data_IF_989845334227
#
_entry.id   IF_989845334227
#
_cell.length_a   1.000
_cell.length_b   1.000
_cell.length_c   1.000
_cell.angle_alpha   90.00
_cell.angle_beta   90.00
_cell.angle_gamma   90.00
#
_symmetry.space_group_name_H-M   'P 1'
#
loop_
_entity.id
_entity.type
_entity.pdbx_description
1 polymer ?
#
# COMPACT_ATOMS: atom_id res chain seq x y z
N UNK A 1 -22.46 -9.08 -2.59
CA UNK A 1 -22.16 -8.08 -3.27
C UNK A 1 -20.57 -7.50 -3.08
N UNK A 2 -19.78 -8.07 -3.39
CA UNK A 2 -18.33 -7.26 -3.59
C UNK A 2 -18.66 -5.89 -3.75
N UNK A 3 -18.27 -5.30 -2.43
CA UNK A 3 -18.37 -3.60 -2.53
C UNK A 3 -17.23 -3.49 -3.17
N UNK A 4 -17.33 -2.95 -4.22
CA UNK A 4 -16.13 -2.49 -5.26
C UNK A 4 -15.79 -1.51 -5.15
N UNK A 5 -14.99 -0.96 -3.57
CA UNK A 5 -14.35 0.40 -3.23
C UNK A 5 -13.62 0.77 -4.49
N UNK A 6 -14.45 1.62 -5.26
CA UNK A 6 -13.35 2.71 -6.53
C UNK A 6 -11.79 2.07 -5.62
N UNK A 7 -10.88 1.80 -6.97
CA UNK A 7 -9.16 1.58 -6.68
C UNK A 7 -8.58 3.04 -5.91
N UNK A 8 -8.20 3.58 -5.13
CA UNK A 8 -7.68 4.61 -4.47
C UNK A 8 -6.38 4.91 -5.26
N UNK A 9 -6.54 6.05 -5.82
CA UNK A 9 -5.63 6.61 -6.26
C UNK A 9 -4.33 7.01 -5.87
N UNK A 10 -3.24 6.21 -5.89
CA UNK A 10 -1.88 7.03 -5.47
C UNK A 10 -1.04 8.42 -6.71
N UNK A 11 -1.60 9.76 -5.74
CA UNK A 11 -1.13 10.68 -6.25
C UNK A 11 -0.05 11.17 -4.79
N UNK A 12 0.93 12.62 -6.12
CA UNK A 12 1.73 12.96 -5.47
C UNK A 12 1.44 14.54 -5.97
N UNK A 13 1.92 15.34 -4.28
CA UNK A 13 1.67 16.43 -4.77
C UNK A 13 2.71 17.47 -5.78
N UNK A 14 2.37 18.09 -6.72
CA UNK A 14 3.42 18.79 -7.10
C UNK A 14 4.61 20.28 -6.73
N UNK A 15 3.78 20.78 -5.95
CA UNK A 15 4.23 21.51 -4.83
C UNK A 15 5.13 20.76 -4.19
N UNK A 16 4.73 20.18 -3.00
CA UNK A 16 5.62 19.74 -1.81
C UNK A 16 5.95 18.14 -2.02
N UNK A 17 5.83 17.32 -3.03
CA UNK A 17 5.98 16.26 -3.11
C UNK A 17 5.49 15.25 -2.22
N UNK A 18 4.94 15.60 -1.45
CA UNK A 18 4.21 14.36 -0.73
C UNK A 18 2.99 13.78 -1.53
N UNK A 19 3.29 12.52 -1.16
CA UNK A 19 2.70 10.95 -1.59
C UNK A 19 1.26 11.37 -1.14
N UNK A 20 0.15 10.64 -1.32
CA UNK A 20 -1.64 10.66 -0.94
C UNK A 20 -2.36 9.74 -1.52
N UNK A 21 -3.57 9.38 -0.83
CA UNK A 21 -4.04 8.75 -2.06
C UNK A 21 -5.82 9.49 -1.89
N UNK A 22 -6.48 9.08 -3.17
CA UNK A 22 -7.16 9.39 -3.59
C UNK A 22 -8.39 8.88 -3.74
N UNK A 23 -9.95 8.89 -3.26
CA UNK A 23 -11.02 7.98 -3.64
C UNK A 23 -10.92 8.02 -5.29
N UNK A 24 -10.27 8.88 -6.33
CA UNK A 24 -10.70 8.87 -7.95
C UNK A 24 -9.44 9.81 -8.23
N UNK A 25 -9.45 9.74 -9.48
CA UNK A 25 -8.04 10.36 -10.48
C UNK A 25 -8.44 11.99 -10.31
N UNK A 26 -7.11 12.76 -9.59
CA UNK A 26 -7.52 14.50 -9.80
C UNK A 26 -8.31 14.82 -10.17
N UNK A 27 -8.38 14.76 -11.78
CA UNK A 27 -9.09 15.47 -12.93
C UNK A 27 -10.22 14.62 -12.91
N UNK A 28 -10.93 13.62 -12.20
CA UNK A 28 -12.51 13.51 -11.94
C UNK A 28 -12.89 14.12 -11.14
N UNK A 29 -12.39 15.18 -9.93
CA UNK A 29 -12.78 15.99 -9.30
C UNK A 29 -13.52 17.02 -10.09
N UNK A 30 -14.75 17.04 -9.91
CA UNK A 30 -15.36 18.55 -9.91
C UNK A 30 -14.59 19.62 -9.17
N UNK A 31 -14.46 19.59 -8.05
CA UNK A 31 -13.73 20.13 -7.54
C UNK A 31 -12.27 19.77 -6.59
N UNK A 32 -11.30 20.40 -7.49
CA UNK A 32 -10.08 20.17 -7.28
C UNK A 32 -9.78 19.77 -5.77
N UNK A 33 -8.91 18.54 -5.98
CA UNK A 33 -8.85 18.37 -4.53
C UNK A 33 -7.15 18.78 -3.77
N UNK A 34 -7.74 19.17 -2.66
CA UNK A 34 -6.81 19.67 -1.74
C UNK A 34 -5.73 18.83 -1.47
N UNK A 35 -4.79 19.14 -1.40
CA UNK A 35 -3.40 17.97 -1.13
C UNK A 35 -3.30 18.68 0.65
N UNK A 36 -3.54 17.36 1.27
CA UNK A 36 -3.72 16.99 2.37
C UNK A 36 -2.32 17.80 3.44
N UNK A 37 -0.96 17.54 2.91
CA UNK A 37 0.42 18.24 3.41
C UNK A 37 0.59 19.61 3.25
N UNK A 38 0.64 20.66 1.97
CA UNK A 38 0.53 22.09 1.71
C UNK A 38 -0.46 22.48 1.81
N UNK A 39 -1.90 21.86 1.40
CA UNK A 39 -3.25 22.37 1.57
C UNK A 39 -3.48 23.56 0.61
N UNK A 40 -2.84 22.98 -0.96
CA UNK A 40 -3.05 23.66 -1.86
C UNK A 40 -4.13 23.32 -2.88
N UNK A 41 -4.60 23.16 -3.61
CA UNK A 41 -5.75 22.62 -4.41
C UNK A 41 -5.54 22.47 -5.76
N UNK A 42 -5.68 21.74 -6.66
CA UNK A 42 -5.58 21.10 -7.88
C UNK A 42 -3.85 20.98 -8.47
N UNK A 43 -3.29 20.94 -7.32
CA UNK A 43 -1.43 20.36 -7.20
C UNK A 43 -1.25 18.66 -7.60
N UNK A 44 -2.37 17.64 -6.99
CA UNK A 44 -2.27 16.23 -7.19
C UNK A 44 -2.09 15.75 -8.65
N UNK A 45 -1.49 15.01 -8.73
CA UNK A 45 -0.79 14.12 -10.36
C UNK A 45 -1.05 12.60 -9.81
N UNK A 46 -0.95 12.11 -10.47
CA UNK A 46 -1.08 10.08 -10.22
C UNK A 46 0.84 10.30 -10.20
N UNK A 47 1.05 9.30 -9.00
CA UNK A 47 2.01 8.97 -8.91
C UNK A 47 1.88 7.45 -9.33
N UNK A 48 2.46 7.82 -10.78
CA UNK A 48 2.41 6.54 -12.08
C UNK A 48 2.89 5.08 -11.22
N UNK A 49 4.34 4.97 -10.72
CA UNK A 49 4.60 4.16 -10.13
C UNK A 49 4.13 3.49 -8.80
N UNK A 50 3.93 4.45 -7.97
CA UNK A 50 2.77 3.58 -6.57
C UNK A 50 1.30 3.52 -7.43
N UNK A 51 0.60 4.17 -8.39
CA UNK A 51 -0.23 3.54 -8.74
C UNK A 51 -0.43 2.08 -9.30
N UNK A 52 1.00 2.18 -10.61
CA UNK A 52 0.59 0.42 -11.13
C UNK A 52 1.31 -0.79 -9.87
N UNK A 53 1.40 -0.45 -9.09
CA UNK A 53 2.22 -1.12 -7.88
C UNK A 53 1.17 -2.45 -7.42
N UNK A 54 1.28 -3.32 -7.25
CA UNK A 54 -0.05 -4.46 -6.77
C UNK A 54 0.11 -4.58 -5.15
N UNK A 55 0.10 -3.26 -4.37
CA UNK A 55 0.64 -3.37 -3.10
C UNK A 55 -0.39 -4.44 -2.02
N UNK A 56 -1.47 -5.32 -2.45
CA UNK A 56 -1.77 -6.36 -1.66
C UNK A 56 -1.48 -7.21 -2.30
N UNK A 57 -0.99 -7.69 -3.72
CA UNK A 57 -0.43 -8.95 -4.14
C UNK A 57 0.34 -9.19 -3.63
N UNK A 58 1.18 -8.52 -2.76
CA UNK A 58 2.69 -8.73 -2.33
C UNK A 58 2.34 -9.25 -0.25
N UNK A 59 1.04 -8.71 -0.46
CA UNK A 59 1.08 -9.19 1.41
C UNK A 59 0.59 -10.67 1.57
N UNK A 60 1.56 -11.23 2.70
CA UNK A 60 1.38 -12.41 2.98
C UNK A 60 0.30 -12.71 4.33
N UNK A 61 -0.10 -13.56 4.47
CA UNK A 61 -1.31 -13.68 5.26
C UNK A 61 -0.78 -15.29 6.05
N UNK A 62 0.01 -15.78 6.00
CA UNK A 62 0.50 -16.93 6.49
C UNK A 62 0.94 -16.69 8.32
N UNK A 63 1.00 -18.10 9.22
CA UNK A 63 0.99 -17.88 10.62
C UNK A 63 2.58 -17.28 11.11
N UNK A 64 3.73 -17.16 10.32
CA UNK A 64 4.86 -17.12 11.36
C UNK A 64 5.01 -15.34 11.09
N UNK A 65 3.52 -14.36 10.84
CA UNK A 65 3.34 -13.17 11.63
C UNK A 65 1.96 -13.14 12.29
N UNK A 66 1.86 -12.68 13.54
CA UNK A 66 0.50 -12.39 13.71
C UNK A 66 -0.46 -11.22 12.98
N UNK A 67 -0.26 -10.47 11.87
CA UNK A 67 -0.13 -9.69 11.36
C UNK A 67 -0.02 -9.54 9.77
N UNK A 68 -0.73 -9.47 8.93
CA UNK A 68 -0.46 -9.44 7.52
C UNK A 68 0.96 -8.89 6.87
N UNK A 69 1.79 -9.48 6.21
CA UNK A 69 3.40 -9.14 6.37
C UNK A 69 3.72 -9.18 4.86
N UNK A 70 5.17 -8.97 4.18
CA UNK A 70 5.23 -9.10 3.01
C UNK A 70 5.51 -9.98 2.93
N UNK A 71 4.86 -10.38 1.54
CA UNK A 71 5.73 -12.24 1.26
C UNK A 71 7.25 -12.32 0.82
N UNK A 72 7.78 -13.14 1.95
CA UNK A 72 9.27 -13.41 2.09
C UNK A 72 9.68 -12.34 2.77
N UNK A 73 9.15 -11.83 3.77
CA UNK A 73 9.41 -11.44 5.23
C UNK A 73 10.51 -12.30 6.00
N UNK A 74 11.02 -11.93 6.90
CA UNK A 74 12.29 -13.13 7.58
C UNK A 74 11.44 -14.79 7.95
N UNK A 75 10.28 -14.29 9.11
CA UNK A 75 9.43 -14.96 9.10
C UNK A 75 8.42 -15.44 8.83
N UNK A 76 8.25 -15.13 7.22
CA UNK A 76 7.27 -15.78 6.23
C UNK A 76 7.53 -16.97 5.62
N UNK A 77 6.62 -17.94 6.12
CA UNK A 77 6.92 -19.44 5.54
C UNK A 77 7.15 -19.34 4.17
N UNK A 78 6.59 -18.14 2.94
CA UNK A 78 7.29 -18.37 1.56
C UNK A 78 8.24 -17.80 1.68
N UNK A 79 9.01 -17.16 3.02
CA UNK A 79 10.77 -17.04 2.55
C UNK A 79 11.48 -18.58 2.33
N UNK A 80 12.62 -18.37 0.90
CA UNK A 80 13.02 -19.75 0.78
C UNK A 80 13.73 -19.86 1.82
N UNK A 81 14.69 -18.60 2.57
CA UNK A 81 15.04 -18.59 3.56
C UNK A 81 14.46 -18.72 4.50
N UNK A 82 13.21 -19.17 4.91
CA UNK A 82 12.73 -19.33 6.32
C UNK A 82 13.46 -20.27 7.28
N UNK A 83 14.15 -19.61 8.28
CA UNK A 83 14.58 -20.35 9.65
C UNK A 83 14.15 -21.26 10.25
N UNK A 84 13.29 -22.74 9.57
CA UNK A 84 13.07 -23.73 9.99
C UNK A 84 13.40 -24.12 11.25
N UNK A 85 14.64 -24.09 11.49
CA UNK A 85 15.36 -24.54 12.85
C UNK A 85 15.49 -23.82 14.23
N UNK A 86 15.11 -22.74 14.11
CA UNK A 86 14.65 -21.92 15.20
C UNK A 86 13.17 -21.79 15.23
N UNK A 87 12.12 -22.56 14.98
CA UNK A 87 10.73 -22.11 15.13
C UNK A 87 10.36 -23.34 15.92
N UNK A 88 11.27 -24.63 16.31
CA UNK A 88 11.60 -25.37 17.10
C UNK A 88 10.97 -25.15 18.64
N UNK A 89 11.32 -24.12 19.20
CA UNK A 89 11.70 -23.01 20.84
C UNK A 89 10.35 -22.68 20.96
N UNK A 90 9.66 -22.75 20.60
CA UNK A 90 8.64 -21.24 20.79
C UNK A 90 7.06 -22.30 21.36
N UNK A 91 7.48 -23.49 21.38
CA UNK A 91 6.04 -24.41 21.42
C UNK A 91 6.26 -25.52 21.90
N UNK A 92 7.28 -25.67 22.75
CA UNK A 92 8.16 -26.69 23.79
C UNK A 92 7.68 -26.19 25.07
#
# INVERSE_FOLDING_TARGET
>A
MPIYLPTRRHCRCRVCGARQTKPMHPDEYVRGPRCRNCHRFNTLRIDKWADAKPWRALTCRCDGYHFPHRRGSLWCYHNPDYPVDADRRLFA
#
